data_IF_586269896784
#
_entry.id   IF_586269896784
#
_cell.length_a   1.000
_cell.length_b   1.000
_cell.length_c   1.000
_cell.angle_alpha   90.00
_cell.angle_beta   90.00
_cell.angle_gamma   90.00
#
_symmetry.space_group_name_H-M   'P 1'
#
loop_
_entity.id
_entity.type
_entity.pdbx_description
1 polymer ?
#
# COMPACT_ATOMS: atom_id res chain seq x y z
N UNK A 1 -17.48 -8.24 22.46
CA UNK A 1 -17.65 -8.15 21.06
C UNK A 1 -17.25 -6.70 20.73
N UNK A 2 -16.02 -6.31 19.89
CA UNK A 2 -15.76 -4.86 20.68
C UNK A 2 -16.57 -3.80 19.81
N UNK A 3 -17.31 -4.30 18.63
CA UNK A 3 -18.12 -3.16 18.09
C UNK A 3 -19.23 -3.51 18.41
N UNK A 4 -19.75 -4.32 19.28
CA UNK A 4 -21.10 -4.03 20.02
C UNK A 4 -21.18 -3.39 20.78
N UNK A 5 -19.67 -2.98 21.56
CA UNK A 5 -19.61 -1.72 22.67
C UNK A 5 -20.39 -0.63 22.36
N UNK A 6 -21.14 -0.06 23.58
CA UNK A 6 -22.31 0.88 23.56
C UNK A 6 -21.04 2.34 22.92
N UNK A 7 -19.92 2.55 23.39
CA UNK A 7 -18.64 3.47 23.12
C UNK A 7 -19.11 3.55 21.95
N UNK A 8 -17.99 2.35 21.32
CA UNK A 8 -17.80 1.87 19.61
C UNK A 8 -19.16 2.20 18.72
N UNK A 9 -19.93 1.71 19.52
CA UNK A 9 -21.33 2.65 18.68
C UNK A 9 -21.75 3.72 18.88
N UNK A 10 -21.45 4.75 19.63
CA UNK A 10 -21.51 6.24 19.84
C UNK A 10 -20.08 7.29 19.10
N UNK A 11 -19.34 6.17 19.49
CA UNK A 11 -17.96 7.25 18.03
C UNK A 11 -18.01 6.44 16.27
N UNK A 12 -19.46 5.72 16.32
CA UNK A 12 -19.52 5.60 14.61
C UNK A 12 -20.42 6.18 14.34
N UNK A 13 -20.44 7.20 13.24
CA UNK A 13 -21.37 7.90 12.93
C UNK A 13 -21.32 7.79 11.41
N UNK A 14 -21.01 6.35 10.58
CA UNK A 14 -21.57 5.80 9.61
C UNK A 14 -22.45 5.48 9.57
N UNK A 15 -23.62 5.38 9.06
CA UNK A 15 -24.51 4.23 8.74
C UNK A 15 -24.06 2.96 8.27
N UNK A 16 -24.25 1.61 8.79
CA UNK A 16 -23.28 0.38 8.61
C UNK A 16 -21.77 0.70 8.99
N UNK A 17 -21.18 1.74 8.88
CA UNK A 17 -19.52 1.70 9.46
C UNK A 17 -19.32 0.18 10.23
N UNK A 18 -19.58 0.43 10.97
CA UNK A 18 -19.02 -0.90 11.59
C UNK A 18 -18.94 -1.99 11.26
N UNK A 19 -20.12 -2.47 10.88
CA UNK A 19 -20.38 -4.17 9.90
C UNK A 19 -19.64 -4.03 8.80
N UNK A 20 -19.29 -2.85 7.92
CA UNK A 20 -18.30 -2.64 6.68
C UNK A 20 -16.93 -2.63 7.45
N UNK A 21 -16.75 -2.19 8.11
CA UNK A 21 -15.15 -2.36 8.79
C UNK A 21 -14.94 -3.66 9.14
N UNK A 22 -16.11 -4.57 9.62
CA UNK A 22 -15.45 -5.90 10.09
C UNK A 22 -15.60 -6.51 8.60
N UNK A 23 -16.41 -6.52 7.76
CA UNK A 23 -16.67 -7.43 6.42
C UNK A 23 -15.26 -7.24 5.88
N UNK A 24 -14.61 -5.92 5.75
CA UNK A 24 -13.16 -5.73 4.61
C UNK A 24 -12.13 -6.63 5.72
N UNK A 25 -12.09 -6.36 6.85
CA UNK A 25 -11.02 -6.75 7.94
C UNK A 25 -10.69 -8.61 7.84
N UNK A 26 -12.33 -9.36 7.56
CA UNK A 26 -12.56 -10.80 8.00
C UNK A 26 -12.36 -11.23 6.16
N UNK A 27 -12.21 -10.34 5.55
CA UNK A 27 -11.95 -11.01 3.67
C UNK A 27 -10.57 -11.01 3.97
N UNK A 28 -9.52 -9.72 4.55
CA UNK A 28 -8.08 -9.88 4.67
C UNK A 28 -7.24 -10.18 5.74
N UNK A 29 -7.69 -10.37 6.93
CA UNK A 29 -7.52 -10.97 7.74
C UNK A 29 -8.25 -11.91 8.71
N UNK A 30 -7.97 -12.07 10.07
CA UNK A 30 -8.56 -13.39 11.10
C UNK A 30 -10.06 -12.03 11.50
N UNK A 31 -11.20 -12.62 12.56
CA UNK A 31 -11.84 -12.14 12.94
C UNK A 31 -11.25 -11.20 14.20
N UNK A 32 -11.81 -10.26 14.64
CA UNK A 32 -10.98 -9.38 15.68
C UNK A 32 -12.08 -9.74 17.23
N UNK A 33 -11.02 -10.47 17.98
CA UNK A 33 -12.02 -10.23 19.47
C UNK A 33 -11.84 -9.31 20.21
N UNK A 34 -10.64 -8.67 20.34
CA UNK A 34 -10.29 -8.00 20.98
C UNK A 34 -10.55 -6.36 20.62
N UNK A 35 -10.96 -5.07 21.03
CA UNK A 35 -11.22 -3.87 20.66
C UNK A 35 -9.48 -3.20 19.94
N UNK A 36 -7.98 -3.96 20.66
CA UNK A 36 -7.19 -3.06 20.04
C UNK A 36 -6.87 -4.21 18.92
N UNK A 37 -7.11 -5.79 18.30
CA UNK A 37 -7.22 -6.06 17.35
C UNK A 37 -8.05 -5.09 16.22
N UNK A 38 -9.20 -4.90 16.80
CA UNK A 38 -10.02 -4.54 15.51
C UNK A 38 -9.19 -3.29 14.91
N UNK A 39 -8.80 -2.51 15.92
CA UNK A 39 -8.01 -0.67 16.08
C UNK A 39 -6.79 -1.34 14.94
N UNK A 40 -6.42 -1.89 15.10
CA UNK A 40 -4.64 -2.64 14.46
C UNK A 40 -5.26 -3.19 13.30
N UNK A 41 -6.17 -3.62 12.97
CA UNK A 41 -6.45 -4.38 11.67
C UNK A 41 -7.11 -3.66 10.61
N UNK A 42 -7.95 -2.82 11.12
CA UNK A 42 -9.22 -1.65 10.34
C UNK A 42 -7.74 -0.48 9.90
N UNK A 43 -6.99 -0.21 10.70
CA UNK A 43 -6.02 0.71 10.15
C UNK A 43 -4.93 0.10 9.22
N UNK A 44 -4.55 -0.86 9.24
CA UNK A 44 -3.81 -1.27 7.99
C UNK A 44 -4.66 -1.94 6.78
N UNK A 45 -5.96 -2.53 6.90
CA UNK A 45 -6.55 -2.14 5.76
C UNK A 45 -7.14 -1.25 4.89
N UNK A 46 -7.49 0.44 5.87
CA UNK A 46 -7.42 1.85 5.44
C UNK A 46 -6.10 1.63 4.59
N UNK A 47 -5.02 1.61 5.22
CA UNK A 47 -3.49 2.57 4.41
C UNK A 47 -3.22 0.99 2.84
N UNK A 48 -3.85 -0.28 3.18
CA UNK A 48 -3.51 -0.74 2.26
C UNK A 48 -4.42 -0.66 0.94
N UNK A 49 -5.51 -0.38 1.30
CA UNK A 49 -6.30 0.38 0.22
C UNK A 49 -6.28 1.59 -0.03
N UNK A 50 -5.36 2.62 0.55
CA UNK A 50 -4.85 3.88 -0.13
C UNK A 50 -3.88 4.03 -0.97
N UNK A 51 -3.08 2.70 -0.78
CA UNK A 51 -1.76 2.42 -1.15
C UNK A 51 -2.07 1.86 -2.28
N UNK A 52 -2.97 0.96 -2.87
CA UNK A 52 -3.48 -0.12 -3.72
C UNK A 52 -3.79 1.39 -5.04
N UNK A 53 -4.84 1.89 -4.49
CA UNK A 53 -5.72 2.63 -5.26
C UNK A 53 -4.69 4.06 -5.71
N UNK A 54 -3.96 4.55 -4.98
CA UNK A 54 -2.86 5.55 -5.35
C UNK A 54 -1.85 5.20 -6.04
N UNK A 55 -1.60 4.01 -5.43
CA UNK A 55 -0.35 3.59 -6.91
C UNK A 55 -1.18 2.72 -8.18
N UNK A 56 -2.10 2.65 -8.45
CA UNK A 56 -3.14 2.29 -9.40
C UNK A 56 -3.09 3.32 -10.58
N UNK A 57 -3.56 4.74 -9.81
CA UNK A 57 -3.91 6.13 -10.63
C UNK A 57 -2.20 6.41 -10.87
N UNK A 58 -1.36 6.21 -9.98
CA UNK A 58 -0.05 7.21 -10.31
C UNK A 58 0.59 5.90 -11.38
N UNK A 59 0.50 4.72 -11.91
CA UNK A 59 0.72 3.77 -12.74
C UNK A 59 0.28 4.32 -13.77
N UNK A 60 -1.21 4.92 -14.09
CA UNK A 60 -1.99 5.40 -15.46
C UNK A 60 -1.59 7.19 -15.51
N UNK A 61 -0.70 7.52 -14.73
CA UNK A 61 -0.14 8.43 -15.47
C UNK A 61 -0.64 9.15 -16.87
N UNK A 62 -1.13 10.93 -16.86
CA UNK A 62 -1.49 11.49 -18.21
C UNK A 62 -3.21 10.82 -18.15
N UNK A 63 -3.32 9.65 -17.86
CA UNK A 63 -4.72 9.37 -17.64
C UNK A 63 -5.31 10.11 -16.43
N UNK A 64 -4.57 9.54 -15.83
CA UNK A 64 -5.33 10.17 -13.92
C UNK A 64 -3.41 10.82 -13.51
N UNK A 65 -3.62 12.37 -12.96
CA UNK A 65 -2.62 12.57 -13.10
C UNK A 65 -2.89 13.26 -11.54
N UNK A 66 -3.22 12.72 -10.20
CA UNK A 66 -3.38 13.47 -9.05
C UNK A 66 -4.60 12.69 -8.38
N UNK A 67 -4.49 12.39 -7.23
CA UNK A 67 -5.26 11.77 -6.26
C UNK A 67 -5.21 12.08 -4.59
N UNK A 68 -6.56 12.04 -4.27
CA UNK A 68 -6.87 12.56 -2.94
C UNK A 68 -7.45 11.74 -2.08
N UNK A 69 -6.77 11.50 -0.70
CA UNK A 69 -7.45 10.42 -0.12
C UNK A 69 -8.31 11.31 0.99
N UNK A 70 -9.26 10.62 1.70
CA UNK A 70 -10.03 11.54 2.84
C UNK A 70 -9.99 10.75 4.12
N UNK A 71 -9.38 11.23 5.29
CA UNK A 71 -9.06 12.87 5.14
C UNK A 71 -8.01 12.95 5.91
N UNK A 72 -7.35 14.04 6.16
CA UNK A 72 -6.29 14.66 6.74
C UNK A 72 -6.17 14.40 8.52
N UNK A 73 -7.03 14.70 8.79
CA UNK A 73 -7.04 14.87 10.39
C UNK A 73 -8.96 14.65 10.93
N UNK A 74 -8.72 14.01 12.39
CA UNK A 74 -10.07 14.39 12.92
C UNK A 74 -10.09 15.57 14.03
N UNK A 75 -11.50 15.87 13.99
CA UNK A 75 -11.72 17.19 14.70
C UNK A 75 -12.62 16.63 16.35
N UNK A 76 -12.51 15.64 15.95
CA UNK A 76 -13.06 15.29 17.72
C UNK A 76 -12.67 13.28 17.58
N UNK A 77 -13.17 12.56 18.60
CA UNK A 77 -12.79 11.44 18.82
C UNK A 77 -14.10 10.32 18.05
N UNK A 78 -13.47 9.62 17.07
CA UNK A 78 -14.22 9.42 16.17
C UNK A 78 -14.00 8.16 15.20
N UNK A 79 -14.56 7.56 15.19
CA UNK A 79 -14.36 6.24 14.18
C UNK A 79 -14.29 6.97 12.88
N UNK A 80 -12.77 7.10 12.01
CA UNK A 80 -13.07 7.80 10.70
C UNK A 80 -11.84 7.51 9.85
N UNK A 81 -11.84 7.94 8.70
CA UNK A 81 -11.08 7.81 7.47
C UNK A 81 -9.64 8.52 7.44
N UNK A 82 -9.76 9.20 8.51
CA UNK A 82 -8.53 10.60 9.28
C UNK A 82 -7.33 9.76 9.33
N UNK A 83 -6.08 10.53 8.54
CA UNK A 83 -4.87 9.83 9.11
C UNK A 83 -4.55 10.00 9.79
N UNK A 84 -4.69 11.22 10.60
CA UNK A 84 -4.04 11.72 12.22
C UNK A 84 -5.61 11.59 13.08
N UNK A 85 -5.18 10.93 14.12
CA UNK A 85 -6.66 10.74 15.06
C UNK A 85 -6.71 12.37 15.90
N UNK A 86 -8.09 12.37 16.41
CA UNK A 86 -8.40 13.76 17.48
C UNK A 86 -7.26 13.94 18.15
N UNK A 87 -6.46 12.94 18.90
CA UNK A 87 -4.79 12.93 19.52
C UNK A 87 -3.82 13.35 19.42
N UNK A 88 -3.97 13.48 17.85
CA UNK A 88 -3.08 13.79 17.07
C UNK A 88 -1.81 12.61 17.02
N UNK A 89 -2.19 11.54 17.11
CA UNK A 89 -1.55 10.60 16.76
C UNK A 89 -1.64 9.67 15.36
N UNK A 90 -0.35 9.47 14.64
CA UNK A 90 -0.54 9.12 13.42
C UNK A 90 -1.24 8.10 12.79
N UNK A 91 -2.15 7.34 12.37
CA UNK A 91 -2.63 6.35 11.73
C UNK A 91 -1.64 5.48 11.13
N UNK A 92 -1.84 4.29 10.44
CA UNK A 92 -1.16 3.89 9.84
C UNK A 92 -1.27 4.26 7.85
N UNK A 93 -2.13 4.64 7.94
CA UNK A 93 -2.50 5.26 6.65
C UNK A 93 -1.21 6.44 6.41
N UNK A 94 -1.15 6.91 7.42
CA UNK A 94 -0.09 8.19 7.42
C UNK A 94 1.60 7.97 7.06
N UNK A 95 1.54 6.92 7.68
CA UNK A 95 3.10 6.49 7.01
C UNK A 95 2.92 5.61 6.20
N UNK A 96 1.82 5.16 5.26
CA UNK A 96 1.83 4.74 3.85
C UNK A 96 2.05 5.97 3.23
N UNK A 97 1.41 7.01 3.03
CA UNK A 97 1.12 8.23 2.60
C UNK A 97 2.54 9.14 2.19
N UNK A 98 3.22 8.76 3.34
CA UNK A 98 4.70 9.36 2.77
C UNK A 98 5.52 7.83 1.80
N UNK A 99 5.19 6.85 1.85
CA UNK A 99 5.67 6.19 0.84
C UNK A 99 5.11 6.18 -0.99
N UNK A 100 3.51 5.94 -0.63
CA UNK A 100 3.03 6.18 -1.95
C UNK A 100 2.53 7.50 -2.40
N UNK A 101 3.36 8.24 -1.89
CA UNK A 101 3.38 10.25 -2.23
C UNK A 101 4.58 10.55 -2.81
N UNK A 102 5.86 9.21 -2.39
CA UNK A 102 7.35 9.49 -2.64
C UNK A 102 7.46 10.25 -3.85
N UNK A 103 8.24 11.12 -4.33
CA UNK A 103 8.52 11.77 -5.76
C UNK A 103 8.71 10.73 -6.52
N UNK A 104 9.59 9.88 -6.43
CA UNK A 104 9.86 8.47 -6.86
C UNK A 104 9.60 7.22 -6.33
N UNK A 105 8.99 6.12 -6.87
CA UNK A 105 8.63 5.05 -5.89
C UNK A 105 8.51 4.06 -6.63
N UNK A 106 9.24 2.88 -6.55
CA UNK A 106 8.58 1.66 -7.41
C UNK A 106 7.35 0.91 -6.64
N UNK A 107 6.31 0.84 -8.12
CA UNK A 107 4.96 -0.04 -7.22
C UNK A 107 4.74 -1.36 -7.98
N UNK A 108 3.65 -2.03 -7.07
CA UNK A 108 3.63 -3.45 -7.44
C UNK A 108 2.26 -3.68 -8.24
N UNK A 109 1.82 -4.26 -9.02
CA UNK A 109 0.75 -4.65 -9.24
C UNK A 109 0.37 -6.01 -9.52
N UNK A 110 -0.67 -6.81 -8.43
CA UNK A 110 -0.72 -7.80 -8.27
C UNK A 110 -1.89 -8.79 -9.28
N UNK A 111 -1.24 -9.45 -10.56
CA UNK A 111 -2.55 -10.24 -11.22
C UNK A 111 -2.84 -11.68 -10.70
N UNK A 112 -3.31 -12.46 -11.05
CA UNK A 112 -3.48 -13.47 -10.64
C UNK A 112 -2.50 -15.09 -10.59
N UNK A 113 -1.54 -14.50 -11.57
CA UNK A 113 -0.66 -15.60 -11.79
C UNK A 113 0.92 -14.56 -12.04
N UNK A 114 1.03 -13.29 -11.80
CA UNK A 114 2.04 -12.37 -11.44
C UNK A 114 2.14 -11.04 -11.62
N UNK A 115 3.55 -10.64 -11.05
CA UNK A 115 3.40 -9.14 -11.02
C UNK A 115 3.74 -8.66 -11.52
N UNK A 116 3.25 -7.35 -11.78
CA UNK A 116 3.72 -6.06 -13.30
C UNK A 116 4.81 -4.92 -11.60
N UNK A 117 5.57 -4.59 -12.16
CA UNK A 117 6.71 -3.94 -11.19
C UNK A 117 6.80 -2.46 -12.30
N UNK A 118 6.66 -1.31 -11.77
CA UNK A 118 6.47 -0.27 -12.57
C UNK A 118 7.64 0.83 -11.27
N UNK A 119 8.28 1.80 -12.43
CA UNK A 119 8.77 2.99 -11.07
C UNK A 119 8.21 3.95 -11.84
N UNK A 120 7.64 5.01 -10.90
CA UNK A 120 7.10 6.07 -11.09
C UNK A 120 8.21 7.11 -10.77
N UNK A 121 8.29 7.69 -11.04
CA UNK A 121 9.76 9.24 -11.62
C UNK A 121 8.46 10.91 -11.45
N UNK A 122 8.33 11.57 -10.51
CA UNK A 122 7.13 12.24 -10.40
C UNK A 122 8.41 13.77 -10.27
N UNK A 123 9.50 13.47 -10.22
CA UNK A 123 10.47 14.56 -9.99
C UNK A 123 10.93 15.13 -11.46
N UNK A 124 10.89 16.42 -10.90
CA UNK A 124 11.47 17.04 -12.34
C UNK A 124 12.73 16.83 -13.17
N UNK A 125 13.28 15.89 -12.74
CA UNK A 125 15.00 15.52 -13.22
C UNK A 125 14.61 13.66 -13.84
N UNK A 126 15.33 13.54 -14.96
CA UNK A 126 15.84 12.55 -15.48
C UNK A 126 16.46 11.82 -14.68
N UNK A 127 16.50 10.55 -14.34
CA UNK A 127 17.20 9.48 -13.30
C UNK A 127 17.63 8.46 -13.82
N UNK A 128 19.09 7.60 -13.28
CA UNK A 128 19.15 6.22 -13.26
C UNK A 128 18.67 5.63 -12.63
N UNK A 129 18.29 4.23 -12.64
CA UNK A 129 17.66 3.64 -11.41
C UNK A 129 18.54 1.87 -11.59
N UNK A 130 18.59 0.88 -10.41
CA UNK A 130 18.60 -0.11 -10.65
C UNK A 130 17.14 -0.90 -10.28
N UNK A 131 16.44 -1.42 -10.50
CA UNK A 131 15.35 -2.10 -9.83
C UNK A 131 15.96 -3.55 -8.94
N UNK A 132 15.23 -3.84 -8.15
CA UNK A 132 14.74 -5.42 -7.86
C UNK A 132 14.04 -6.02 -7.59
N UNK A 133 13.52 -7.04 -8.09
CA UNK A 133 12.47 -7.61 -7.79
C UNK A 133 11.54 -8.91 -8.07
N UNK A 134 10.60 -9.43 -7.63
CA UNK A 134 10.53 -10.47 -8.25
C UNK A 134 9.44 -11.14 -6.52
N UNK A 135 10.02 -12.40 -6.59
CA UNK A 135 8.83 -13.34 -5.69
C UNK A 135 10.01 -14.23 -4.44
N UNK A 136 9.88 -13.78 -2.98
CA UNK A 136 10.26 -14.55 -2.21
C UNK A 136 9.37 -15.52 -1.08
N UNK A 137 9.62 -16.19 -0.47
CA UNK A 137 8.85 -16.66 0.92
C UNK A 137 9.07 -15.35 1.73
N UNK A 138 7.75 -16.09 2.62
CA UNK A 138 7.71 -15.59 4.09
C UNK A 138 9.02 -15.79 4.85
N UNK A 139 10.31 -16.70 4.66
CA UNK A 139 11.64 -16.91 5.32
C UNK A 139 12.31 -15.56 4.41
N UNK A 140 12.22 -14.87 3.73
CA UNK A 140 13.05 -14.35 2.93
C UNK A 140 14.05 -14.91 1.91
N UNK A 141 13.37 -16.13 1.49
CA UNK A 141 13.99 -17.05 0.15
C UNK A 141 13.42 -16.62 -1.39
N UNK A 142 14.32 -16.08 -2.03
CA UNK A 142 14.70 -15.68 -3.45
C UNK A 142 13.30 -17.11 -4.03
N UNK A 143 12.54 -16.95 -4.97
CA UNK A 143 12.01 -17.87 -5.61
C UNK A 143 12.00 -17.15 -6.69
N UNK A 144 11.82 -16.06 -7.25
CA UNK A 144 12.29 -15.11 -9.02
C UNK A 144 12.80 -13.84 -8.57
N UNK A 145 13.70 -13.94 -9.17
CA UNK A 145 14.27 -12.46 -8.94
C UNK A 145 14.46 -11.83 -10.34
N UNK A 146 14.28 -10.76 -10.58
CA UNK A 146 14.82 -9.56 -11.40
C UNK A 146 15.45 -8.76 -11.44
N UNK A 147 16.78 -8.35 -11.89
CA UNK A 147 17.53 -6.93 -11.80
C UNK A 147 17.56 -5.97 -12.94
N UNK A 148 17.26 -4.96 -12.96
CA UNK A 148 17.25 -4.16 -14.27
C UNK A 148 17.50 -3.11 -13.62
N UNK A 149 18.55 -2.42 -14.60
CA UNK A 149 19.28 -1.28 -14.53
C UNK A 149 18.51 -0.25 -16.00
N UNK A 150 17.88 1.03 -15.18
CA UNK A 150 17.32 1.74 -16.50
C UNK A 150 17.26 3.37 -16.05
N UNK A 151 17.36 4.10 -17.41
CA UNK A 151 16.84 5.26 -17.06
C UNK A 151 15.45 6.01 -17.17
N UNK A 152 14.95 6.74 -16.50
CA UNK A 152 13.53 6.38 -16.11
C UNK A 152 13.21 8.25 -16.10
N UNK A 153 13.19 8.72 -17.15
CA UNK A 153 12.78 10.02 -17.64
C UNK A 153 12.05 11.19 -16.17
N UNK A 154 12.40 12.41 -15.98
CA UNK A 154 11.05 13.10 -15.32
C UNK A 154 9.85 13.15 -15.77
N UNK A 155 8.36 12.75 -15.06
CA UNK A 155 7.55 12.96 -14.96
C UNK A 155 6.70 11.81 -15.72
N UNK A 156 7.89 10.56 -15.63
CA UNK A 156 7.41 9.45 -16.81
C UNK A 156 7.04 8.75 -16.05
N UNK A 157 6.44 7.14 -15.76
CA UNK A 157 6.31 5.91 -15.68
C UNK A 157 6.78 4.65 -16.41
N UNK A 158 7.76 4.04 -16.26
CA UNK A 158 8.54 3.38 -16.77
C UNK A 158 8.14 1.75 -16.21
N UNK A 159 8.09 0.58 -17.34
CA UNK A 159 7.18 -1.03 -16.93
C UNK A 159 8.89 -1.39 -16.21
N UNK A 160 9.26 -2.09 -15.10
CA UNK A 160 10.36 -2.77 -15.49
C UNK A 160 10.53 -3.90 -15.88
N UNK A 161 9.41 -5.39 -15.21
CA UNK A 161 9.18 -6.28 -15.40
C UNK A 161 8.30 -6.89 -14.91
N UNK A 162 7.40 -8.01 -15.62
CA UNK A 162 6.24 -8.72 -15.40
C UNK A 162 6.92 -10.35 -15.26
N UNK A 163 6.63 -10.56 -13.63
CA UNK A 163 7.23 -11.99 -13.06
C UNK A 163 5.91 -12.75 -12.99
N UNK A 164 6.32 -13.84 -13.43
CA UNK A 164 5.36 -15.07 -13.34
C UNK A 164 5.38 -15.51 -11.78
N UNK A 165 4.41 -16.12 -11.00
CA UNK A 165 4.34 -16.61 -9.62
C UNK A 165 4.75 -17.92 -10.44
N UNK A 166 5.83 -18.61 -9.90
CA UNK A 166 6.43 -19.74 -10.12
C UNK A 166 5.05 -20.60 -9.59
N UNK A 167 4.74 -20.41 -8.12
CA UNK A 167 3.51 -21.21 -7.52
C UNK A 167 2.27 -21.09 -8.09
N UNK A 168 2.00 -20.05 -9.34
CA UNK A 168 0.64 -20.25 -9.93
C UNK A 168 -0.45 -19.51 -9.68
N UNK A 169 0.08 -18.80 -8.58
CA UNK A 169 -1.02 -18.30 -7.53
C UNK A 169 -0.20 -16.82 -6.91
N UNK A 170 -0.19 -15.55 -7.24
CA UNK A 170 -0.29 -14.73 -6.65
C UNK A 170 -0.30 -13.73 -5.08
N UNK A 171 -1.64 -14.91 -4.74
CA UNK A 171 -2.12 -14.85 -3.06
C UNK A 171 -2.13 -16.46 -2.76
N UNK A 172 -0.67 -16.76 -2.38
CA UNK A 172 -0.56 -17.67 -1.46
C UNK A 172 0.21 -17.20 -0.17
N UNK A 173 -0.53 -18.00 0.81
CA UNK A 173 0.31 -17.54 2.14
C UNK A 173 1.70 -17.18 2.51
N UNK A 174 2.58 -18.06 1.81
CA UNK A 174 4.13 -18.28 1.95
C UNK A 174 4.80 -17.63 0.88
N UNK A 175 3.99 -16.52 -0.23
CA UNK A 175 4.60 -16.03 -0.98
C UNK A 175 4.56 -14.44 -1.23
N UNK A 176 5.62 -13.28 -1.13
CA UNK A 176 5.18 -12.12 -1.63
C UNK A 176 5.86 -11.84 -2.80
N UNK A 177 5.58 -11.12 -3.42
CA UNK A 177 5.89 -10.32 -4.54
C UNK A 177 6.45 -8.62 -3.53
N UNK A 178 7.80 -8.56 -4.06
CA UNK A 178 9.11 -7.61 -3.75
C UNK A 178 9.64 -6.46 -4.77
N UNK A 179 9.94 -5.91 -4.52
CA UNK A 179 10.64 -4.94 -5.11
C UNK A 179 11.24 -3.54 -4.33
N UNK A 180 12.41 -3.66 -4.26
CA UNK A 180 13.47 -2.65 -4.01
C UNK A 180 13.77 -1.37 -5.57
N UNK A 181 13.94 -0.59 -5.31
CA UNK A 181 14.39 0.66 -5.94
C UNK A 181 15.75 1.53 -5.39
N UNK A 182 16.95 1.23 -6.26
CA UNK A 182 17.85 2.13 -5.81
C UNK A 182 18.95 2.82 -7.07
N UNK A 183 19.23 4.16 -6.23
CA UNK A 183 19.55 5.42 -7.18
C UNK A 183 20.87 4.85 -7.68
N UNK A 184 21.60 6.13 -8.46
CA UNK A 184 23.02 5.74 -8.90
C UNK A 184 24.14 5.40 -8.36
N UNK A 185 23.56 6.18 -6.66
CA UNK A 185 24.99 5.34 -5.77
C UNK A 185 24.65 3.99 -4.77
N UNK A 186 23.94 3.56 -5.51
CA UNK A 186 23.52 2.30 -4.61
C UNK A 186 22.50 2.77 -3.26
N UNK A 187 22.05 3.70 -3.24
CA UNK A 187 21.24 4.36 -2.02
C UNK A 187 19.77 3.51 -2.34
N UNK A 188 18.99 2.61 -0.95
CA UNK A 188 17.83 2.56 -1.16
C UNK A 188 17.04 3.55 -1.43
N UNK A 189 15.79 3.85 -2.25
CA UNK A 189 14.76 5.09 -2.55
C UNK A 189 13.90 4.78 -2.18
N UNK A 190 13.55 3.10 -2.30
CA UNK A 190 11.76 2.85 -2.31
C UNK A 190 12.14 1.28 -2.08
N UNK A 191 10.96 0.98 -1.31
CA UNK A 191 11.02 -0.74 -1.03
C UNK A 191 9.05 -0.83 -1.13
#
# INVERSE_FOLDING_TARGET
>A
DALSDPLMKGHQKAMCGNSRTQFYIIDRYWTPERLWDLVYLSQLDQADCAQDATEHWRRNKGRCNGALYWQYNDCWGVTSWAGIDWYRNLKAVTYRAREFNAPVTVTVSLKSKSADFHVVNDSMKDRRFKAVCGFMTMGGENIERVEKEFDCPAQSVIPVASVKNPKGKTRDADTIAYAELYGELGALISE
#
